data_IF_682800291792
#
_entry.id   IF_682800291792
#
_cell.length_a   1.000
_cell.length_b   1.000
_cell.length_c   1.000
_cell.angle_alpha   90.00
_cell.angle_beta   90.00
_cell.angle_gamma   90.00
#
_symmetry.space_group_name_H-M   'P 1'
#
loop_
_entity.id
_entity.type
_entity.pdbx_description
1 polymer ?
#
# COMPACT_ATOMS: atom_id res chain seq x y z
N UNK A 1 4.24 5.07 -19.34
CA UNK A 1 4.02 3.95 -17.87
C UNK A 1 2.73 3.06 -18.47
N UNK A 2 2.41 2.00 -17.84
CA UNK A 2 1.02 1.02 -17.84
C UNK A 2 0.98 0.31 -16.77
N UNK A 3 0.13 0.50 -15.88
CA UNK A 3 -1.22 -0.07 -15.06
C UNK A 3 -1.88 -0.61 -15.11
N UNK A 4 -2.49 -2.37 -15.00
CA UNK A 4 -3.02 -3.22 -14.97
C UNK A 4 -2.93 -3.64 -13.73
N UNK A 5 -4.64 -3.37 -13.22
CA UNK A 5 -5.66 -3.61 -12.32
C UNK A 5 -6.60 -4.85 -12.56
N UNK A 6 -5.90 -6.26 -12.97
CA UNK A 6 -6.43 -7.45 -12.76
C UNK A 6 -7.73 -7.72 -11.78
N UNK A 7 -9.10 -7.61 -12.73
CA UNK A 7 -10.00 -8.02 -11.34
C UNK A 7 -10.02 -7.19 -10.43
N UNK A 8 -9.58 -5.89 -10.07
CA UNK A 8 -9.60 -4.66 -9.64
C UNK A 8 -10.43 -3.31 -10.16
N UNK A 9 -11.08 -2.82 -9.46
CA UNK A 9 -11.55 -1.32 -9.59
C UNK A 9 -10.71 -0.47 -9.70
N UNK A 10 -10.74 0.82 -10.34
CA UNK A 10 -10.15 2.08 -9.00
C UNK A 10 -10.81 2.79 -8.91
N UNK A 11 -11.50 3.40 -7.21
CA UNK A 11 -12.14 4.34 -6.59
C UNK A 11 -11.77 5.54 -5.88
N UNK A 12 -12.35 6.52 -6.23
CA UNK A 12 -12.28 7.94 -5.80
C UNK A 12 -13.26 8.19 -4.44
N UNK A 13 -13.70 8.18 -3.70
CA UNK A 13 -14.07 9.18 -2.74
C UNK A 13 -14.25 10.58 -3.04
N UNK A 14 -13.55 11.07 -3.66
CA UNK A 14 -13.34 13.00 -3.81
C UNK A 14 -14.10 13.09 -4.76
N UNK A 15 -15.16 14.37 -4.30
CA UNK A 15 -16.03 15.36 -5.01
C UNK A 15 -15.27 16.22 -6.34
N UNK A 16 -14.01 16.17 -6.28
CA UNK A 16 -13.15 16.90 -7.47
C UNK A 16 -13.38 16.19 -8.83
N UNK A 17 -13.77 17.84 -10.16
CA UNK A 17 -14.19 17.32 -11.28
C UNK A 17 -12.97 16.24 -12.13
N UNK A 18 -11.46 16.00 -11.72
CA UNK A 18 -10.79 15.45 -11.87
C UNK A 18 -10.49 14.16 -10.37
N UNK A 19 -11.29 13.80 -9.65
CA UNK A 19 -11.70 12.87 -8.73
C UNK A 19 -10.53 11.47 -9.14
N UNK A 20 -10.91 11.20 -10.42
CA UNK A 20 -9.73 10.10 -10.73
C UNK A 20 -9.09 10.83 -12.10
N UNK A 21 -7.64 11.11 -12.40
CA UNK A 21 -6.88 11.63 -13.74
C UNK A 21 -5.67 10.68 -13.90
N UNK A 22 -5.78 10.30 -15.55
CA UNK A 22 -5.05 9.73 -15.71
C UNK A 22 -4.19 11.09 -17.23
N UNK A 23 -3.16 10.79 -16.91
CA UNK A 23 -2.25 12.21 -17.62
C UNK A 23 -0.90 11.71 -18.28
N UNK A 24 -0.27 12.47 -18.93
CA UNK A 24 0.71 12.31 -19.67
C UNK A 24 1.42 11.30 -20.97
N UNK A 25 1.97 10.19 -20.63
CA UNK A 25 2.15 8.98 -21.55
C UNK A 25 1.72 7.86 -20.82
N UNK A 26 0.51 7.98 -19.62
CA UNK A 26 0.26 6.76 -18.62
C UNK A 26 -0.93 6.07 -19.60
N UNK A 27 -1.01 4.74 -19.55
CA UNK A 27 -2.02 3.63 -19.55
C UNK A 27 -2.64 3.23 -18.53
N UNK A 28 -3.96 2.90 -18.62
CA UNK A 28 -4.25 2.11 -17.31
C UNK A 28 -5.38 1.25 -17.98
N UNK A 29 -5.46 -0.04 -16.99
CA UNK A 29 -6.15 -1.08 -17.58
C UNK A 29 -6.65 -1.67 -16.35
N UNK A 30 -8.05 -1.96 -16.19
CA UNK A 30 -9.18 -1.87 -14.74
C UNK A 30 -10.13 -2.44 -15.01
N UNK A 31 -10.58 -3.03 -14.11
CA UNK A 31 -12.36 -3.60 -14.59
C UNK A 31 -13.36 -2.18 -14.33
N UNK A 32 -13.62 -1.45 -13.57
CA UNK A 32 -14.21 0.30 -13.79
C UNK A 32 -13.53 1.11 -12.76
N UNK A 33 -14.29 2.14 -13.44
CA UNK A 33 -13.61 3.70 -13.15
C UNK A 33 -14.85 4.26 -11.92
N UNK A 34 -14.67 4.26 -10.76
CA UNK A 34 -15.58 4.28 -10.11
C UNK A 34 -15.55 6.19 -9.00
N UNK A 35 -15.70 6.93 -9.24
CA UNK A 35 -16.10 8.13 -8.30
C UNK A 35 -16.75 8.81 -8.24
N UNK A 36 -16.75 9.56 -6.85
CA UNK A 36 -18.09 10.58 -5.66
C UNK A 36 -17.97 11.69 -7.13
N UNK A 37 -17.01 12.40 -7.25
CA UNK A 37 -16.46 13.34 -8.30
C UNK A 37 -16.10 12.99 -10.29
N UNK A 38 -16.02 13.57 -10.49
CA UNK A 38 -15.51 13.31 -11.86
C UNK A 38 -14.33 12.54 -12.28
N UNK A 39 -14.18 12.15 -13.75
CA UNK A 39 -13.18 11.49 -14.31
C UNK A 39 -12.11 12.01 -15.30
N UNK A 40 -11.46 12.27 -15.29
CA UNK A 40 -10.06 12.83 -16.42
C UNK A 40 -9.05 12.14 -17.45
N UNK A 41 -9.88 11.89 -18.36
CA UNK A 41 -8.88 10.97 -19.09
C UNK A 41 -8.48 11.70 -20.20
N UNK A 42 -6.70 12.05 -19.95
CA UNK A 42 -6.17 12.75 -21.33
C UNK A 42 -5.23 11.65 -21.96
N UNK A 43 -5.52 9.94 -21.74
CA UNK A 43 -5.17 9.00 -22.36
C UNK A 43 -5.92 8.01 -22.38
N UNK A 44 -6.36 6.98 -23.22
CA UNK A 44 -7.55 6.24 -23.49
C UNK A 44 -6.81 4.99 -22.34
N UNK A 45 -8.55 4.31 -22.03
CA UNK A 45 -8.11 3.45 -20.78
C UNK A 45 -8.60 2.24 -21.26
N UNK A 46 -8.28 1.02 -20.88
CA UNK A 46 -9.19 -0.45 -20.84
C UNK A 46 -9.75 -0.65 -20.15
N UNK A 47 -11.33 -0.72 -19.94
CA UNK A 47 -11.73 -1.04 -19.32
C UNK A 47 -12.97 -2.12 -19.35
N UNK A 48 -13.35 -3.32 -18.20
CA UNK A 48 -14.45 -3.83 -18.62
C UNK A 48 -16.08 -3.36 -18.19
N UNK A 49 -16.08 -2.38 -17.47
CA UNK A 49 -17.31 -1.32 -17.61
C UNK A 49 -17.02 -0.63 -18.73
N UNK A 50 -18.39 -0.08 -19.60
CA UNK A 50 -18.79 0.88 -20.41
C UNK A 50 -18.39 2.10 -20.56
N UNK A 51 -18.39 2.72 -19.55
CA UNK A 51 -17.72 4.09 -19.28
C UNK A 51 -17.22 3.96 -17.84
N UNK A 52 -16.52 4.88 -17.14
CA UNK A 52 -16.38 5.59 -15.84
C UNK A 52 -18.02 5.88 -14.77
N UNK A 53 -17.69 5.56 -13.85
CA UNK A 53 -19.11 5.73 -12.63
C UNK A 53 -18.72 6.86 -12.31
N UNK A 54 -19.55 7.72 -12.21
CA UNK A 54 -19.19 9.39 -11.42
C UNK A 54 -20.61 9.17 -10.86
N UNK A 55 -20.40 10.49 -9.99
CA UNK A 55 -22.01 10.62 -8.74
C UNK A 55 -21.93 9.18 -8.03
N UNK A 56 -21.31 8.73 -7.75
CA UNK A 56 -21.31 7.17 -7.19
C UNK A 56 -21.44 7.83 -5.49
N UNK A 57 -21.73 6.57 -4.88
CA UNK A 57 -21.84 6.42 -3.74
C UNK A 57 -20.26 6.55 -2.77
N UNK A 58 -20.28 7.22 -1.66
CA UNK A 58 -18.87 6.98 -1.37
C UNK A 58 -18.58 5.73 -0.91
N UNK A 59 -17.30 5.13 -0.98
CA UNK A 59 -17.03 3.76 -0.44
C UNK A 59 -16.99 3.88 1.16
N UNK A 60 -16.93 2.76 1.98
CA UNK A 60 -17.10 2.84 3.31
C UNK A 60 -15.21 2.66 3.39
N UNK A 61 -14.73 2.62 4.13
CA UNK A 61 -13.41 2.61 4.79
C UNK A 61 -13.40 0.89 5.06
N UNK A 62 -12.39 0.14 3.92
CA UNK A 62 -12.43 -1.20 4.27
C UNK A 62 -11.95 -1.31 5.79
N UNK A 63 -10.58 -0.55 6.49
CA UNK A 63 -9.93 -0.85 7.41
C UNK A 63 -10.74 -0.33 8.56
N UNK A 64 -11.71 0.82 8.27
CA UNK A 64 -12.08 1.34 9.83
C UNK A 64 -12.51 0.96 11.35
N UNK A 65 -12.45 -0.86 10.67
CA UNK A 65 -12.95 -1.22 12.28
C UNK A 65 -11.24 -1.57 12.99
N UNK A 66 -10.10 -1.54 12.07
CA UNK A 66 -8.80 -2.40 12.32
C UNK A 66 -8.57 -1.35 13.42
N UNK A 67 -7.60 -2.25 14.80
CA UNK A 67 -7.34 -0.96 15.61
C UNK A 67 -6.14 -0.35 15.30
N UNK A 68 -5.73 0.45 15.76
CA UNK A 68 -4.20 1.23 15.79
C UNK A 68 -3.52 0.24 17.04
N UNK A 69 -2.48 -0.16 15.86
CA UNK A 69 -1.18 -0.70 16.91
C UNK A 69 -1.02 0.11 18.04
N UNK A 70 -0.76 -0.38 19.15
CA UNK A 70 -0.10 0.60 20.48
C UNK A 70 1.35 0.56 21.06
N UNK A 71 1.97 1.30 20.69
CA UNK A 71 3.53 1.23 21.24
C UNK A 71 3.67 0.03 22.85
N UNK A 72 4.90 -0.66 22.62
CA UNK A 72 4.89 -1.65 23.76
C UNK A 72 6.26 -1.60 23.80
N UNK A 73 6.54 -2.10 25.31
CA UNK A 73 8.08 -2.93 25.28
C UNK A 73 8.82 -1.46 25.62
N UNK A 74 10.23 -1.43 25.38
CA UNK A 74 11.53 -0.79 25.67
C UNK A 74 11.37 -0.06 23.99
N UNK A 75 12.09 0.99 23.76
CA UNK A 75 12.52 1.74 22.18
C UNK A 75 13.01 0.82 21.70
N UNK A 76 13.39 -0.34 20.52
CA UNK A 76 14.32 -0.92 19.77
C UNK A 76 15.43 0.29 19.08
N UNK A 77 16.33 -0.20 18.64
CA UNK A 77 17.28 0.62 17.97
C UNK A 77 17.49 -0.21 16.44
N UNK A 78 17.80 0.81 15.21
CA UNK A 78 18.38 0.46 14.12
C UNK A 78 19.86 0.77 14.48
N UNK A 79 20.67 -0.78 14.03
CA UNK A 79 21.96 -0.33 13.25
C UNK A 79 22.17 0.34 12.15
N UNK A 80 22.79 1.66 12.16
CA UNK A 80 22.60 2.37 11.03
C UNK A 80 24.49 2.00 9.97
N UNK A 81 24.98 1.21 10.63
CA UNK A 81 25.66 0.72 9.86
C UNK A 81 25.29 -0.32 8.45
N UNK A 82 25.74 0.19 7.27
CA UNK A 82 24.82 -1.06 5.83
C UNK A 82 25.80 -2.25 6.15
N UNK A 83 25.56 -2.97 7.22
CA UNK A 83 26.04 -4.36 8.11
C UNK A 83 24.33 -5.12 8.11
N UNK A 84 24.69 -6.76 7.65
CA UNK A 84 23.55 -7.47 7.85
C UNK A 84 22.75 -7.32 9.62
N UNK A 85 21.67 -7.32 9.55
CA UNK A 85 20.97 -7.51 10.79
C UNK A 85 19.70 -7.64 10.81
N UNK A 86 19.13 -8.52 11.74
CA UNK A 86 18.06 -8.89 12.31
C UNK A 86 17.27 -7.76 13.15
N UNK A 87 15.70 -6.96 12.84
CA UNK A 87 14.87 -6.44 13.56
C UNK A 87 13.95 -7.63 14.13
N UNK A 88 13.61 -6.95 15.31
CA UNK A 88 12.39 -8.05 15.99
C UNK A 88 10.96 -7.01 15.93
N UNK A 89 9.89 -7.73 15.79
CA UNK A 89 8.62 -6.97 16.05
C UNK A 89 8.46 -6.15 17.09
N UNK A 90 8.26 -4.95 17.79
CA UNK A 90 7.77 -3.46 18.82
C UNK A 90 8.43 -2.23 18.63
N UNK A 91 8.60 -1.61 19.28
CA UNK A 91 8.48 -0.23 19.43
C UNK A 91 9.80 0.61 18.86
N UNK A 92 10.03 1.36 17.70
CA UNK A 92 11.04 2.19 17.26
C UNK A 92 10.57 3.31 17.23
N UNK A 93 11.16 4.25 18.54
CA UNK A 93 11.00 5.44 18.91
C UNK A 93 10.66 6.48 18.03
N UNK A 94 12.63 6.20 17.24
CA UNK A 94 13.04 7.57 16.36
C UNK A 94 13.44 7.35 15.20
N UNK A 95 11.97 5.98 14.71
CA UNK A 95 11.83 5.83 13.00
C UNK A 95 12.70 4.94 13.11
N UNK A 96 13.04 4.22 11.80
CA UNK A 96 13.94 3.30 11.46
C UNK A 96 14.63 3.90 9.74
N UNK A 97 15.51 3.91 9.76
CA UNK A 97 16.72 4.56 8.83
C UNK A 97 17.41 3.21 8.17
N UNK A 98 16.94 2.53 7.39
CA UNK A 98 17.21 1.34 7.13
C UNK A 98 17.95 1.20 5.68
N UNK A 99 19.57 0.62 6.14
CA UNK A 99 20.59 0.62 4.93
C UNK A 99 21.31 -0.65 4.84
N UNK A 100 21.69 -1.22 3.94
CA UNK A 100 22.37 -2.68 4.03
C UNK A 100 21.27 -3.97 3.69
N UNK A 101 21.39 -5.21 4.72
CA UNK A 101 20.87 -6.20 4.73
C UNK A 101 20.10 -6.33 5.61
N UNK A 102 18.84 -6.12 5.99
CA UNK A 102 17.97 -5.85 6.86
C UNK A 102 16.82 -7.25 6.65
N UNK A 103 16.85 -8.14 7.98
CA UNK A 103 15.84 -8.82 7.73
C UNK A 103 14.67 -8.17 9.01
N UNK A 104 13.11 -8.59 8.84
CA UNK A 104 12.21 -7.89 9.64
C UNK A 104 11.98 -9.38 10.30
N UNK A 105 11.64 -10.01 11.58
CA UNK A 105 11.09 -11.00 12.20
C UNK A 105 9.59 -10.68 11.88
N UNK A 106 8.98 -11.55 12.07
CA UNK A 106 7.31 -11.63 11.88
C UNK A 106 7.35 -10.81 13.03
N UNK A 107 5.70 -9.90 13.16
CA UNK A 107 4.81 -8.85 13.51
C UNK A 107 4.65 -7.80 13.63
N UNK A 108 4.27 -7.18 14.34
CA UNK A 108 3.93 -5.96 14.19
C UNK A 108 4.87 -4.59 14.90
N UNK A 109 5.12 -3.68 14.07
CA UNK A 109 6.40 -2.70 14.11
C UNK A 109 6.04 -1.54 14.18
N UNK A 110 5.53 -1.20 15.47
CA UNK A 110 5.11 0.65 15.79
C UNK A 110 6.13 1.80 15.65
N UNK A 111 5.96 2.27 14.86
CA UNK A 111 7.37 3.46 14.79
C UNK A 111 6.68 4.94 14.70
N UNK A 112 7.48 5.23 16.07
CA UNK A 112 7.08 6.95 16.07
C UNK A 112 8.46 7.75 15.52
N UNK A 113 8.67 7.76 14.11
CA UNK A 113 9.40 8.24 13.68
C UNK A 113 9.83 7.91 12.11
N UNK A 114 9.71 8.35 11.10
CA UNK A 114 10.37 7.92 9.88
C UNK A 114 10.72 6.43 9.65
N UNK A 115 9.88 6.09 8.74
CA UNK A 115 10.44 4.80 7.98
C UNK A 115 11.64 5.54 6.31
N UNK A 116 12.67 4.78 6.89
CA UNK A 116 13.15 5.57 5.18
C UNK A 116 14.42 3.95 4.89
N UNK A 117 14.16 4.01 3.87
CA UNK A 117 14.50 3.02 3.10
C UNK A 117 15.50 3.32 1.97
N UNK A 118 16.99 3.38 2.40
CA UNK A 118 18.25 3.74 1.28
C UNK A 118 18.89 2.66 0.78
N UNK A 119 19.93 3.48 -0.35
CA UNK A 119 20.96 3.04 -0.51
C UNK A 119 21.94 1.81 -0.97
N UNK A 120 20.42 0.97 -1.67
CA UNK A 120 20.44 -0.22 -2.36
C UNK A 120 20.01 -1.70 -1.24
N UNK A 121 19.44 -0.69 -0.12
CA UNK A 121 19.05 -1.53 1.44
C UNK A 121 18.59 -3.10 0.41
N UNK A 122 18.41 -4.31 1.50
CA UNK A 122 17.83 -5.22 0.66
C UNK A 122 17.27 -5.45 2.24
N UNK A 123 15.51 -5.51 2.00
CA UNK A 123 14.89 -5.48 3.44
C UNK A 123 13.62 -7.43 3.24
N UNK A 124 13.76 -7.88 4.07
CA UNK A 124 12.96 -9.38 4.11
C UNK A 124 12.38 -9.25 5.34
N UNK A 125 11.97 -10.66 5.11
CA UNK A 125 11.71 -11.17 6.20
C UNK A 125 12.39 -11.96 6.49
N UNK A 126 12.94 -12.47 8.08
CA UNK A 126 13.71 -13.29 8.65
C UNK A 126 13.11 -15.28 8.04
N UNK A 127 11.65 -14.79 8.26
CA UNK A 127 11.21 -16.36 7.52
C UNK A 127 10.19 -15.87 6.49
N UNK A 128 10.72 -17.07 5.26
CA UNK A 128 10.34 -16.34 4.12
C UNK A 128 8.65 -16.39 4.11
N UNK A 129 7.81 -14.59 4.17
CA UNK A 129 7.02 -14.28 3.94
C UNK A 129 6.31 -14.06 2.53
N UNK A 130 6.53 -15.78 2.05
CA UNK A 130 5.47 -15.46 0.72
C UNK A 130 4.56 -16.46 1.08
N UNK A 131 3.60 -17.17 0.20
CA UNK A 131 2.54 -18.08 -0.34
C UNK A 131 2.45 -19.18 0.78
N UNK A 132 1.39 -19.52 1.42
CA UNK A 132 1.35 -20.33 2.54
C UNK A 132 1.96 -20.02 3.74
N UNK A 133 2.40 -19.08 4.10
CA UNK A 133 3.04 -18.62 5.55
C UNK A 133 2.08 -17.93 6.73
N UNK A 134 1.86 -18.46 7.58
CA UNK A 134 0.98 -17.14 8.70
C UNK A 134 1.10 -16.15 8.90
N UNK A 135 2.96 -16.34 9.09
CA UNK A 135 3.60 -15.23 9.86
C UNK A 135 4.04 -14.22 8.83
N UNK A 136 4.04 -12.84 9.24
CA UNK A 136 4.10 -11.04 8.21
C UNK A 136 4.46 -10.29 8.94
N UNK A 137 4.45 -9.32 8.72
CA UNK A 137 5.09 -8.03 9.14
C UNK A 137 3.69 -6.92 8.45
N UNK A 138 3.32 -6.22 9.89
CA UNK A 138 2.74 -4.85 10.00
C UNK A 138 3.43 -4.09 10.27
N UNK A 139 3.75 -2.94 9.63
CA UNK A 139 4.50 -1.72 9.80
C UNK A 139 3.08 -0.71 10.24
N UNK A 140 3.13 -0.46 11.34
CA UNK A 140 2.13 0.79 12.07
C UNK A 140 3.44 2.58 11.87
N UNK A 141 2.73 3.18 11.33
CA UNK A 141 3.62 4.35 11.11
C UNK A 141 2.37 5.46 12.31
N UNK A 142 3.10 5.59 13.73
CA UNK A 142 2.55 6.55 14.67
C UNK A 142 1.91 8.17 14.31
N UNK A 143 1.02 8.60 14.14
CA UNK A 143 1.09 10.15 14.12
C UNK A 143 1.47 10.58 12.20
N UNK A 144 1.80 11.34 11.90
CA UNK A 144 1.99 11.75 10.43
C UNK A 144 3.41 11.22 10.15
N UNK A 145 3.68 10.84 10.94
CA UNK A 145 5.42 10.14 10.04
C UNK A 145 5.03 9.19 9.25
N UNK A 146 6.46 9.02 8.15
CA UNK A 146 5.91 8.88 6.74
C UNK A 146 6.92 7.61 6.61
N UNK A 147 6.74 7.21 5.60
CA UNK A 147 7.57 5.98 4.32
C UNK A 147 8.02 6.90 3.63
N UNK A 148 10.01 6.50 2.96
CA UNK A 148 10.53 6.52 1.90
C UNK A 148 11.25 5.53 1.54
N UNK A 149 10.68 4.99 0.82
CA UNK A 149 11.86 4.04 -0.06
C UNK A 149 12.70 4.72 -1.27
N UNK A 150 12.98 3.97 -1.47
CA UNK A 150 14.29 4.68 -2.82
C UNK A 150 14.27 4.37 -3.89
N UNK A 151 14.09 4.35 -4.73
CA UNK A 151 14.25 3.04 -6.32
C UNK A 151 15.35 2.54 -6.47
N UNK A 152 16.52 2.59 -5.37
CA UNK A 152 17.46 1.28 -5.71
C UNK A 152 17.45 0.44 -4.37
N UNK A 153 16.50 -0.15 -3.77
CA UNK A 153 15.84 -0.49 -2.89
C UNK A 153 15.35 -1.90 -3.36
N UNK A 154 15.66 -3.51 -2.81
CA UNK A 154 14.75 -4.18 -3.03
C UNK A 154 13.58 -4.46 -1.68
N UNK A 155 12.70 -4.15 -1.69
CA UNK A 155 11.76 -4.57 -0.24
C UNK A 155 11.03 -5.81 -0.75
N UNK A 156 11.21 -6.88 -0.02
CA UNK A 156 10.41 -8.06 0.23
C UNK A 156 9.72 -8.05 1.73
N UNK A 157 8.33 -7.94 1.37
CA UNK A 157 7.77 -8.48 2.26
C UNK A 157 6.37 -8.33 2.36
N UNK A 158 5.56 -9.37 2.96
CA UNK A 158 4.41 -9.76 3.00
C UNK A 158 3.63 -9.55 4.28
N UNK A 159 2.36 -8.94 4.42
CA UNK A 159 1.64 -8.67 5.30
C UNK A 159 0.80 -10.50 6.37
N UNK A 160 0.97 -10.67 7.33
CA UNK A 160 0.65 -11.59 8.12
C UNK A 160 -0.83 -12.13 7.40
N UNK A 161 -1.33 -13.59 7.07
CA UNK A 161 -2.21 -13.96 6.40
C UNK A 161 -3.58 -14.00 7.80
N UNK A 162 -3.16 -14.16 9.01
CA UNK A 162 -4.19 -14.05 9.81
C UNK A 162 -4.09 -13.27 11.19
N UNK A 163 -4.81 -13.25 11.95
CA UNK A 163 -4.45 -12.46 13.35
C UNK A 163 -5.25 -11.11 12.63
N UNK A 164 -5.36 -9.97 13.93
CA UNK A 164 -5.40 -8.43 13.26
C UNK A 164 -5.19 -8.12 12.83
N UNK A 165 -4.33 -7.78 12.19
CA UNK A 165 -3.64 -7.01 11.02
C UNK A 165 -3.60 -7.99 9.72
N UNK A 166 -3.96 -9.18 9.43
CA UNK A 166 -4.38 -10.03 8.59
C UNK A 166 -4.88 -9.05 7.30
N UNK A 167 -3.11 -9.66 6.38
CA UNK A 167 -3.55 -8.63 5.32
C UNK A 167 -3.37 -7.22 4.95
N UNK A 168 -2.71 -6.50 6.03
CA UNK A 168 -2.50 -5.37 6.11
C UNK A 168 -0.56 -5.54 6.37
N UNK A 169 0.32 -4.48 5.57
CA UNK A 169 1.35 -4.37 5.27
C UNK A 169 1.96 -3.31 6.19
N UNK A 170 1.63 -2.34 5.59
CA UNK A 170 1.29 -1.04 5.92
C UNK A 170 0.34 -0.09 6.49
N UNK A 171 0.27 0.27 7.75
CA UNK A 171 -0.85 1.07 8.19
C UNK A 171 -0.34 2.37 8.86
N UNK A 172 -0.87 3.03 8.04
CA UNK A 172 -0.68 4.93 8.57
C UNK A 172 -2.02 5.29 9.88
N UNK A 173 -1.53 6.78 10.69
CA UNK A 173 -1.86 6.31 12.01
C UNK A 173 -3.24 7.39 11.47
N UNK A 174 -4.67 7.10 11.29
CA UNK A 174 -6.01 7.71 11.36
C UNK A 174 -6.06 8.54 11.94
N UNK A 175 -5.69 9.03 12.75
CA UNK A 175 -5.06 10.62 13.62
C UNK A 175 -4.51 11.64 13.15
N UNK A 176 -3.68 10.91 12.41
CA UNK A 176 -2.57 12.11 11.76
C UNK A 176 -3.18 13.46 10.67
N UNK A 177 -1.93 13.94 11.28
CA UNK A 177 -2.49 14.85 9.29
C UNK A 177 -1.92 14.76 8.44
N UNK A 178 -2.52 15.22 7.63
CA UNK A 178 -1.59 15.45 6.03
C UNK A 178 -0.47 15.47 6.12
N UNK A 179 0.24 14.17 5.44
CA UNK A 179 1.49 14.19 4.93
C UNK A 179 1.29 13.43 3.89
N UNK A 180 2.83 13.17 2.89
CA UNK A 180 3.28 12.20 1.88
C UNK A 180 4.03 11.21 2.55
N UNK A 181 3.83 9.74 2.01
CA UNK A 181 4.82 8.53 2.04
C UNK A 181 4.99 8.42 0.64
N UNK A 182 6.20 7.92 0.21
CA UNK A 182 6.57 7.53 -1.57
C UNK A 182 6.95 5.79 -0.85
N UNK A 183 6.31 5.20 -1.54
CA UNK A 183 6.97 3.58 -2.49
C UNK A 183 7.68 3.82 -3.60
N UNK A 184 9.05 3.92 -3.32
CA UNK A 184 9.84 3.62 -4.84
C UNK A 184 10.66 2.25 -4.39
N UNK A 185 10.42 1.46 -5.28
CA UNK A 185 11.87 0.23 -5.41
C UNK A 185 12.02 -0.08 -6.52
N UNK A 186 12.93 -1.47 -7.09
CA UNK A 186 13.19 -2.23 -8.22
C UNK A 186 11.96 -2.92 -8.47
N UNK A 187 12.54 -3.56 -9.44
CA UNK A 187 11.36 -4.39 -10.02
C UNK A 187 11.46 -5.63 -9.20
N UNK A 188 12.29 -6.04 -8.18
CA UNK A 188 12.36 -7.11 -7.62
C UNK A 188 12.20 -7.00 -6.45
N UNK A 189 11.19 -5.95 -6.12
CA UNK A 189 10.51 -5.28 -5.00
C UNK A 189 9.34 -6.45 -4.97
N UNK A 190 8.59 -6.59 -3.78
CA UNK A 190 7.50 -7.23 -3.40
C UNK A 190 6.98 -7.00 -2.06
N UNK A 191 6.06 -5.87 -2.24
CA UNK A 191 4.98 -5.35 -0.81
C UNK A 191 3.54 -6.48 -1.26
N UNK A 192 3.61 -7.28 -0.47
CA UNK A 192 2.41 -8.17 -0.56
C UNK A 192 1.53 -7.79 0.68
N UNK A 193 0.02 -7.21 0.33
CA UNK A 193 -0.54 -6.93 1.67
C UNK A 193 -0.93 -5.09 1.18
N UNK A 194 -2.08 -4.78 2.25
CA UNK A 194 -2.41 -3.40 2.24
C UNK A 194 -1.61 -2.41 2.19
N UNK A 195 -1.38 -1.31 1.76
CA UNK A 195 -1.03 -0.45 2.20
C UNK A 195 -2.10 0.86 2.47
N UNK A 196 -2.59 1.06 3.72
CA UNK A 196 -3.48 1.81 4.45
C UNK A 196 -2.34 2.92 4.88
N UNK A 197 -2.94 4.35 4.45
CA UNK A 197 -2.88 5.63 4.69
C UNK A 197 -3.89 7.20 4.12
N UNK A 198 -4.67 6.49 5.31
CA UNK A 198 -6.16 7.14 5.09
C UNK A 198 -5.73 9.02 5.19
N UNK A 199 -5.04 9.19 5.85
CA UNK A 199 -4.62 11.09 6.12
C UNK A 199 -3.36 11.03 5.21
N UNK A 200 -2.98 10.60 4.47
CA UNK A 200 -1.50 11.07 3.59
C UNK A 200 -1.44 10.21 2.25
N UNK A 201 -0.93 11.63 1.03
CA UNK A 201 -0.49 10.87 0.31
C UNK A 201 0.08 10.23 -0.43
N UNK A 202 -0.38 9.08 -1.29
CA UNK A 202 0.91 7.90 -1.34
C UNK A 202 1.15 7.83 -2.80
N UNK A 203 2.56 7.93 -2.69
CA UNK A 203 3.32 8.03 -3.83
C UNK A 203 3.62 6.85 -4.37
N UNK A 204 3.22 5.76 -5.21
CA UNK A 204 3.30 4.67 -5.47
C UNK A 204 4.42 4.33 -6.74
N UNK A 205 5.33 4.56 -6.84
CA UNK A 205 6.26 5.14 -7.83
C UNK A 205 7.14 3.86 -8.44
N UNK A 206 7.64 3.34 -9.36
CA UNK A 206 8.26 2.43 -9.85
C UNK A 206 7.73 0.92 -10.41
N UNK A 207 8.24 -0.02 -10.59
CA UNK A 207 7.93 -1.21 -11.03
C UNK A 207 7.37 -2.71 -10.34
N UNK A 208 6.81 -2.30 -9.22
CA UNK A 208 6.82 -3.38 -8.65
C UNK A 208 5.36 -3.61 -7.77
N UNK A 209 4.88 -4.46 -7.15
CA UNK A 209 3.86 -5.10 -6.69
C UNK A 209 4.63 -6.83 -6.08
N UNK A 210 3.03 -6.33 -5.06
CA UNK A 210 3.50 -8.07 -4.11
C UNK A 210 3.24 -8.88 -4.87
N UNK A 211 3.44 -10.32 -4.41
CA UNK A 211 3.78 -11.21 -4.94
C UNK A 211 2.21 -11.57 -5.44
N UNK A 212 2.38 -12.55 -6.56
CA UNK A 212 1.00 -12.60 -7.78
C UNK A 212 0.52 -11.25 -8.00
N UNK A 213 0.66 -10.14 -8.08
CA UNK A 213 -0.16 -9.07 -7.83
C UNK A 213 -0.69 -8.44 -6.90
N UNK A 214 -0.72 -9.21 -5.84
CA UNK A 214 -1.17 -8.67 -4.39
C UNK A 214 -0.84 -7.63 -3.57
N UNK A 215 -1.13 -6.41 -4.02
CA UNK A 215 -1.11 -5.03 -3.34
C UNK A 215 -2.44 -4.38 -3.26
N UNK A 216 -2.60 -4.19 -2.29
CA UNK A 216 -4.22 -2.93 -2.41
C UNK A 216 -3.89 -1.30 -2.05
N UNK A 217 -3.87 -0.77 -1.73
CA UNK A 217 -3.50 1.08 -1.76
C UNK A 217 -5.10 1.50 -0.99
N UNK A 218 -5.17 1.91 -0.33
CA UNK A 218 -6.41 2.77 0.78
C UNK A 218 -5.60 3.79 0.83
N UNK A 219 -5.65 5.38 0.97
CA UNK A 219 -5.00 6.99 0.68
C UNK A 219 -5.56 7.60 0.79
N UNK A 220 -5.60 9.51 1.19
CA UNK A 220 -6.22 9.84 1.25
C UNK A 220 -5.62 10.72 -0.57
N UNK A 221 -4.77 10.13 -0.78
CA UNK A 221 -4.94 10.61 -2.47
C UNK A 221 -3.43 9.30 -3.01
N UNK A 222 -4.23 8.99 -3.92
CA UNK A 222 -2.67 7.93 -4.58
C UNK A 222 -2.60 8.88 -6.17
N UNK A 223 -1.00 8.60 -5.84
CA UNK A 223 -0.19 9.06 -6.88
C UNK A 223 0.64 7.94 -7.56
N UNK A 224 0.27 7.43 -8.97
CA UNK A 224 0.30 6.05 -9.49
C UNK A 224 1.63 6.43 -10.76
N UNK A 225 2.89 5.99 -10.42
CA UNK A 225 3.31 5.93 -11.58
C UNK A 225 5.29 4.83 -11.88
N UNK A 226 4.76 4.40 -12.85
CA UNK A 226 5.72 2.95 -13.27
C UNK A 226 4.40 2.61 -13.70
N UNK A 227 5.07 0.91 -14.36
CA UNK A 227 4.61 -0.27 -15.13
C UNK A 227 4.59 -1.34 -14.02
N UNK A 228 3.38 -1.30 -13.50
CA UNK A 228 2.60 -2.65 -12.58
C UNK A 228 1.59 -3.21 -13.00
N UNK A 229 1.32 -4.48 -12.72
CA UNK A 229 0.38 -5.33 -12.51
C UNK A 229 -0.29 -5.66 -11.14
N UNK A 230 -1.08 -4.89 -10.65
CA UNK A 230 -1.93 -5.75 -9.53
C UNK A 230 -3.43 -6.21 -9.75
N UNK A 231 -3.16 -7.70 -8.81
CA UNK A 231 -4.41 -8.72 -8.70
C UNK A 231 -5.23 -8.55 -7.35
N UNK A 232 -6.69 -8.85 -7.87
CA UNK A 232 -7.66 -8.64 -6.89
C UNK A 232 -7.40 -9.79 -6.09
N UNK A 233 -7.42 -10.93 -6.38
CA UNK A 233 -7.82 -12.27 -6.06
C UNK A 233 -6.42 -12.62 -5.19
N UNK A 234 -6.43 -12.25 -3.96
CA UNK A 234 -5.47 -12.35 -2.66
C UNK A 234 -5.73 -12.66 -1.32
N UNK A 235 -6.83 -13.70 -1.51
CA UNK A 235 -7.63 -14.47 -0.19
C UNK A 235 -7.02 -14.84 0.49
N UNK A 236 -5.84 -15.83 -0.20
CA UNK A 236 -5.01 -16.60 0.47
C UNK A 236 -3.68 -16.23 1.21
N UNK A 237 -3.61 -14.44 0.51
CA UNK A 237 -2.66 -13.83 1.25
C UNK A 237 -3.30 -12.88 2.62
N UNK A 238 -4.30 -13.72 2.91
CA UNK A 238 -4.91 -13.21 4.39
C UNK A 238 -5.96 -11.58 3.58
N UNK A 239 -6.41 -11.39 2.17
CA UNK A 239 -6.62 -10.03 2.18
C UNK A 239 -7.83 -9.79 1.41
N UNK A 240 -8.88 -10.56 2.52
CA UNK A 240 -10.51 -10.90 2.02
C UNK A 240 -11.04 -11.47 0.98
N UNK A 241 -11.89 -10.79 0.29
CA UNK A 241 -12.46 -10.61 -0.82
C UNK A 241 -12.41 -9.81 -1.52
N UNK A 242 -11.03 -8.66 -1.62
CA UNK A 242 -10.73 -7.27 -1.82
C UNK A 242 -11.63 -5.97 -0.87
N UNK A 243 -11.23 -5.14 -1.92
CA UNK A 243 -11.51 -3.98 -1.17
C UNK A 243 -12.99 -3.67 -1.64
N UNK A 244 -14.02 -3.02 -0.96
CA UNK A 244 -15.77 -3.49 -1.75
C UNK A 244 -15.97 -2.11 -2.34
N UNK A 245 -16.06 -1.85 -3.55
CA UNK A 245 -16.83 -1.56 -4.58
C UNK A 245 -17.62 -0.76 -3.79
N UNK A 246 -18.07 0.77 -3.93
CA UNK A 246 -19.03 1.44 -3.89
C UNK A 246 -20.06 0.67 -5.19
N UNK A 247 -21.30 0.36 -4.10
CA UNK A 247 -22.74 -0.19 -5.39
C UNK A 247 -23.16 1.07 -6.04
N UNK A 248 -23.39 0.72 -7.10
CA UNK A 248 -23.72 1.61 -8.32
C UNK A 248 -24.80 0.93 -9.03
N UNK A 249 -25.99 1.50 -8.91
CA UNK A 249 -27.60 0.99 -9.74
C UNK A 249 -27.42 1.96 -10.52
N UNK A 250 -27.79 1.29 -11.53
CA UNK A 250 -28.27 2.46 -12.71
C UNK A 250 -29.47 2.12 -12.78
N UNK A 251 -30.48 2.86 -13.25
CA UNK A 251 -31.59 3.12 -13.34
C UNK A 251 -31.62 2.81 -15.20
N UNK A 252 -31.76 1.92 -15.94
CA UNK A 252 -32.15 1.47 -17.61
C UNK A 252 -33.47 2.03 -17.52
N UNK A 253 -33.33 3.06 -18.44
CA UNK A 253 -34.76 3.71 -18.63
C UNK A 253 -34.71 3.30 -20.62
#
# INVERSE_FOLDING_TARGET
SSVKFNGCSVMSDSMANDAIKVQGSAGLQTDCLISVGGVSLNNPVTTVCKAPITQALPAADPFSNLPAPTASGSCQKVNNGKTTQTLKSGTYCSGMDLSGNVALSPGVYVVQGNLKINAGAVITCTTPCYDGVTDGVTIYMAGSNTVSINGNASVNLSAPTSGTYSGVLFYGDRTGTAAQSTFNGTADSHLTGAIYFPRQKVNYLGNFSGQKGCTQVVADTIQWSGNSTINQYCKDLGMGDGIPAAPSVAIVE
#
